data_IF_843171901519
#
_entry.id   IF_843171901519
#
_cell.length_a   1.000
_cell.length_b   1.000
_cell.length_c   1.000
_cell.angle_alpha   90.00
_cell.angle_beta   90.00
_cell.angle_gamma   90.00
#
_symmetry.space_group_name_H-M   'P 1'
#
loop_
_entity.id
_entity.type
_entity.pdbx_description
1 polymer ?
#
# COMPACT_ATOMS: atom_id res chain seq x y z
N UNK A 1 5.01 7.81 -6.61
CA UNK A 1 6.22 8.92 -5.98
C UNK A 1 5.60 10.12 -5.34
N UNK A 2 4.35 10.13 -5.30
CA UNK A 2 3.58 11.09 -4.21
C UNK A 2 4.28 10.21 -2.76
N UNK A 3 4.78 11.30 -2.21
CA UNK A 3 4.32 11.01 -0.89
C UNK A 3 6.23 10.36 -0.50
N UNK A 4 7.00 10.32 -1.51
CA UNK A 4 7.78 10.02 -1.33
C UNK A 4 9.27 11.16 -1.10
N UNK A 5 8.78 12.20 -0.35
CA UNK A 5 9.55 13.00 -0.14
C UNK A 5 9.39 13.35 1.38
N UNK A 6 8.40 12.59 1.95
CA UNK A 6 8.34 11.98 3.37
C UNK A 6 9.23 10.88 4.25
N UNK A 7 10.01 10.31 3.18
CA UNK A 7 10.86 9.17 3.27
C UNK A 7 12.35 9.72 3.30
N UNK A 8 12.63 10.18 1.67
CA UNK A 8 14.09 10.87 1.69
C UNK A 8 13.80 12.07 1.32
N UNK A 9 12.93 13.12 2.14
CA UNK A 9 13.18 14.14 1.75
C UNK A 9 13.68 14.62 0.42
N UNK A 10 14.39 16.11 0.65
CA UNK A 10 14.82 16.91 -0.90
C UNK A 10 15.45 15.73 -1.96
N UNK A 11 15.90 14.72 -1.46
CA UNK A 11 16.57 13.41 -2.35
C UNK A 11 15.42 12.65 -3.03
N UNK A 12 14.34 12.67 -2.45
CA UNK A 12 13.16 11.75 -3.39
C UNK A 12 13.37 11.56 -4.49
N UNK A 13 13.41 12.47 -5.65
CA UNK A 13 13.83 12.85 -6.80
C UNK A 13 15.04 12.24 -7.20
N UNK A 14 15.85 12.60 -6.91
CA UNK A 14 17.15 11.48 -7.42
C UNK A 14 17.24 10.08 -7.26
N UNK A 15 16.14 9.80 -5.81
CA UNK A 15 15.95 8.30 -5.91
C UNK A 15 14.95 7.54 -6.96
N UNK A 16 14.01 8.67 -7.38
CA UNK A 16 13.18 8.25 -8.05
C UNK A 16 14.06 7.85 -9.68
N UNK A 17 14.99 9.39 -10.56
CA UNK A 17 16.18 8.77 -11.50
C UNK A 17 16.46 7.44 -11.01
N UNK A 18 17.51 7.22 -9.89
CA UNK A 18 18.29 6.10 -9.87
C UNK A 18 17.42 4.70 -9.70
N UNK A 19 16.52 4.98 -9.28
CA UNK A 19 15.30 3.49 -9.42
C UNK A 19 14.93 3.48 -11.40
N UNK A 20 14.45 4.51 -11.84
CA UNK A 20 14.53 4.46 -13.38
C UNK A 20 15.54 4.16 -14.35
N UNK A 21 16.73 4.16 -13.63
CA UNK A 21 17.58 3.82 -14.48
C UNK A 21 18.17 2.22 -14.08
N UNK A 22 17.45 1.55 -13.34
CA UNK A 22 17.43 -0.13 -13.05
C UNK A 22 16.10 -0.40 -14.74
N UNK A 23 15.68 0.09 -15.04
CA UNK A 23 14.50 -0.43 -15.64
C UNK A 23 13.51 -1.12 -15.30
N UNK A 24 12.83 -0.97 -14.33
CA UNK A 24 11.49 -1.49 -13.50
C UNK A 24 10.61 -1.99 -15.09
N UNK A 25 10.34 -3.36 -14.17
CA UNK A 25 8.83 -3.61 -14.80
C UNK A 25 7.78 -2.99 -14.14
N UNK A 26 6.94 -2.33 -14.94
CA UNK A 26 5.78 -2.00 -14.40
C UNK A 26 4.76 -2.54 -14.94
N UNK A 27 3.25 -2.98 -14.00
CA UNK A 27 2.22 -3.76 -14.14
C UNK A 27 1.30 -3.26 -13.88
N UNK A 28 0.14 -3.42 -14.47
CA UNK A 28 -1.25 -2.54 -14.18
C UNK A 28 -1.66 -2.44 -12.57
N UNK A 29 -1.63 -3.35 -11.88
CA UNK A 29 -1.72 -3.68 -10.17
C UNK A 29 -0.63 -3.98 -9.41
N UNK A 30 -0.91 -4.00 -8.15
CA UNK A 30 -0.05 -4.55 -7.17
C UNK A 30 -0.36 -6.14 -7.35
N UNK A 31 -1.50 -6.57 -7.52
CA UNK A 31 -2.21 -8.05 -7.45
C UNK A 31 -0.95 -9.30 -7.89
N UNK A 32 -0.48 -8.87 -9.32
CA UNK A 32 0.08 -10.36 -10.40
C UNK A 32 1.36 -10.10 -10.06
N UNK A 33 2.23 -8.82 -8.58
CA UNK A 33 3.76 -8.77 -8.33
C UNK A 33 4.08 -10.20 -7.43
N UNK A 34 3.47 -10.17 -6.58
CA UNK A 34 3.72 -11.56 -5.76
C UNK A 34 3.74 -12.92 -6.31
N UNK A 35 2.78 -13.44 -7.19
CA UNK A 35 3.07 -14.59 -8.22
C UNK A 35 4.30 -14.29 -8.97
N UNK A 36 4.52 -13.28 -9.50
CA UNK A 36 5.97 -12.99 -10.50
C UNK A 36 7.23 -13.46 -9.95
N UNK A 37 7.20 -12.43 -8.46
CA UNK A 37 8.01 -12.77 -7.45
C UNK A 37 8.37 -14.48 -7.25
N UNK A 38 7.22 -15.10 -7.15
CA UNK A 38 6.61 -16.69 -6.61
C UNK A 38 8.16 -17.31 -7.89
N UNK A 39 7.16 -16.78 -9.03
CA UNK A 39 7.40 -17.29 -10.45
C UNK A 39 9.20 -17.04 -10.62
N UNK A 40 10.06 -16.51 -9.88
CA UNK A 40 11.22 -15.57 -10.07
C UNK A 40 10.99 -15.40 -11.05
N UNK A 41 10.56 -14.32 -11.94
CA UNK A 41 10.27 -13.41 -12.87
C UNK A 41 10.83 -12.28 -12.72
N UNK A 42 11.35 -11.91 -11.17
CA UNK A 42 11.72 -10.99 -10.61
C UNK A 42 12.43 -11.26 -8.91
N UNK A 43 13.29 -10.67 -8.52
CA UNK A 43 13.89 -10.76 -7.79
C UNK A 43 13.44 -9.98 -6.94
N UNK A 44 12.89 -8.54 -7.06
CA UNK A 44 12.21 -7.75 -6.02
C UNK A 44 11.06 -6.92 -6.81
N UNK A 45 9.89 -6.57 -5.92
CA UNK A 45 9.04 -5.98 -6.53
C UNK A 45 8.54 -5.07 -5.41
N UNK A 46 7.90 -3.97 -5.61
CA UNK A 46 7.10 -2.79 -4.85
C UNK A 46 5.71 -3.10 -5.09
N UNK A 47 4.89 -3.91 -4.22
CA UNK A 47 3.60 -3.83 -3.73
C UNK A 47 3.46 -4.27 -2.22
N UNK A 48 2.55 -4.14 -1.95
CA UNK A 48 1.59 -4.32 -0.46
C UNK A 48 2.03 -5.31 0.32
N UNK A 49 3.08 -5.09 1.76
CA UNK A 49 3.37 -6.02 2.68
C UNK A 49 2.52 -7.42 2.66
N UNK A 50 1.10 -7.03 2.43
CA UNK A 50 0.27 -8.28 3.17
C UNK A 50 0.26 -9.41 2.24
N UNK A 51 0.57 -8.97 0.85
CA UNK A 51 1.06 -10.19 0.08
C UNK A 51 1.84 -11.10 0.49
N UNK A 52 2.70 -11.00 1.73
CA UNK A 52 3.79 -12.23 2.43
C UNK A 52 2.71 -12.97 3.18
N UNK A 53 1.56 -12.80 3.13
CA UNK A 53 0.81 -13.72 4.06
C UNK A 53 -0.06 -13.93 3.27
N UNK A 54 -0.66 -13.76 2.11
CA UNK A 54 -1.71 -13.88 1.34
C UNK A 54 -1.19 -14.77 0.44
N UNK A 55 0.15 -14.63 -0.28
CA UNK A 55 0.11 -15.33 -1.21
C UNK A 55 1.06 -16.68 -0.57
N UNK A 56 0.96 -17.79 -1.13
CA UNK A 56 1.51 -19.28 -1.00
C UNK A 56 2.97 -19.06 -1.57
N UNK A 57 4.00 -19.19 -1.11
CA UNK A 57 5.60 -19.15 -1.35
C UNK A 57 6.46 -18.91 -0.81
N UNK A 58 8.00 -18.60 -0.97
CA UNK A 58 8.94 -18.09 -0.22
C UNK A 58 9.03 -16.97 -0.55
N UNK A 59 8.26 -16.27 -0.30
CA UNK A 59 8.03 -14.33 -0.20
C UNK A 59 8.86 -13.83 1.33
N UNK A 60 9.01 -12.71 0.98
CA UNK A 60 9.61 -12.08 2.48
C UNK A 60 9.81 -10.66 1.94
N UNK A 61 9.03 -9.50 3.19
CA UNK A 61 9.60 -8.15 2.73
C UNK A 61 10.79 -7.65 3.46
N UNK A 62 11.39 -6.84 2.45
CA UNK A 62 12.50 -6.16 3.17
C UNK A 62 12.00 -4.97 3.76
N UNK A 63 12.85 -5.25 5.51
CA UNK A 63 12.90 -4.54 6.35
C UNK A 63 12.56 -2.86 5.75
N UNK A 64 11.94 -1.50 5.92
CA UNK A 64 12.08 -0.72 5.68
C UNK A 64 12.53 0.35 7.27
N UNK A 65 12.82 1.52 7.39
CA UNK A 65 12.36 2.38 8.31
C UNK A 65 11.60 3.22 8.08
N UNK A 66 10.82 3.35 7.66
CA UNK A 66 9.69 3.86 7.18
C UNK A 66 8.75 3.42 5.97
N UNK A 67 6.96 3.07 6.04
CA UNK A 67 6.04 2.56 5.69
C UNK A 67 5.39 3.52 4.48
N UNK A 68 4.94 3.83 3.62
CA UNK A 68 4.21 4.36 3.20
C UNK A 68 2.45 3.93 3.20
N UNK A 69 1.49 4.53 3.87
CA UNK A 69 0.41 3.91 4.18
C UNK A 69 -0.69 4.74 3.05
N UNK A 70 -2.14 4.05 2.66
CA UNK A 70 -3.15 4.81 2.49
C UNK A 70 -3.76 4.00 3.13
N UNK A 71 -4.67 4.53 3.82
CA UNK A 71 -6.19 4.00 4.86
C UNK A 71 -7.31 3.91 3.31
N UNK A 72 -8.03 2.57 3.95
CA UNK A 72 -8.59 2.05 2.86
C UNK A 72 -10.02 2.95 3.78
N UNK A 73 -11.35 3.40 3.46
CA UNK A 73 -12.27 3.78 4.02
C UNK A 73 -13.61 3.02 3.63
N UNK A 74 -14.47 2.93 4.48
CA UNK A 74 -16.12 2.01 4.51
C UNK A 74 -16.65 3.47 4.23
N UNK A 75 -17.65 3.50 3.03
CA UNK A 75 -18.26 4.81 3.15
C UNK A 75 -20.03 4.05 2.62
N UNK A 76 -20.91 4.93 3.53
CA UNK A 76 -22.07 4.60 2.65
C UNK A 76 -22.78 5.68 1.43
N UNK A 77 -22.97 4.57 0.52
CA UNK A 77 -23.96 5.30 -0.58
C UNK A 77 -25.52 6.20 0.22
N UNK A 78 -25.18 7.55 -0.66
CA UNK A 78 -26.28 7.94 -0.33
C UNK A 78 -27.56 7.74 -0.96
N UNK A 79 -27.36 6.83 -2.01
CA UNK A 79 -28.14 6.03 -2.37
C UNK A 79 -28.34 4.45 -2.31
N UNK A 80 -28.31 3.93 -0.84
CA UNK A 80 -27.97 2.91 -0.83
C UNK A 80 -29.43 2.24 -0.23
N UNK A 81 -30.39 1.61 -1.22
CA UNK A 81 -31.45 0.67 -0.38
C UNK A 81 -31.27 0.38 0.71
N UNK A 82 -30.33 -0.32 1.62
CA UNK A 82 -30.83 -0.69 2.94
C UNK A 82 -30.10 -0.17 3.83
N UNK A 83 -30.45 1.06 3.90
CA UNK A 83 -29.63 2.31 4.89
C UNK A 83 -29.02 1.55 5.95
N UNK A 84 -30.01 1.18 6.89
CA UNK A 84 -29.98 0.58 8.34
C UNK A 84 -28.61 -0.57 8.12
N UNK A 85 -28.83 -1.41 7.34
CA UNK A 85 -27.94 -2.65 7.37
C UNK A 85 -26.88 -2.81 6.91
N UNK A 86 -26.71 -1.51 6.27
CA UNK A 86 -25.27 -0.93 5.71
C UNK A 86 -24.38 -0.15 6.86
N UNK A 87 -25.21 1.19 7.47
CA UNK A 87 -24.91 1.28 8.63
C UNK A 87 -24.20 -0.10 9.69
N UNK A 88 -24.83 -1.24 10.12
CA UNK A 88 -24.44 -1.60 10.87
C UNK A 88 -23.44 -2.85 10.57
N UNK A 89 -23.45 -2.63 8.89
CA UNK A 89 -22.20 -3.46 8.75
C UNK A 89 -20.60 -2.44 8.83
N UNK A 90 -20.76 -1.11 8.79
CA UNK A 90 -20.03 -0.20 9.07
C UNK A 90 -19.48 -0.15 10.51
N UNK A 91 -20.58 -0.11 11.76
CA UNK A 91 -20.05 -0.33 12.65
C UNK A 91 -19.59 -1.69 13.28
N UNK A 92 -19.80 -2.58 12.77
CA UNK A 92 -19.40 -3.92 12.54
C UNK A 92 -18.08 -4.30 12.03
N UNK A 93 -17.52 -3.53 11.13
CA UNK A 93 -16.27 -3.22 10.45
C UNK A 93 -15.20 -2.67 11.55
N UNK A 94 -15.61 -1.60 12.56
CA UNK A 94 -15.13 -0.96 13.51
C UNK A 94 -15.00 -1.85 15.11
N UNK A 95 -15.75 -3.12 14.90
CA UNK A 95 -15.41 -4.11 15.78
C UNK A 95 -14.25 -5.08 15.97
N UNK A 96 -13.43 -4.84 17.41
CA UNK A 96 -12.20 -5.75 17.39
C UNK A 96 -12.40 -7.10 17.11
N UNK A 97 -13.58 -7.94 16.64
CA UNK A 97 -13.76 -9.23 16.03
C UNK A 97 -13.48 -8.96 14.67
N UNK A 98 -14.18 -7.43 13.69
CA UNK A 98 -14.21 -7.59 12.17
C UNK A 98 -12.50 -7.36 11.89
N UNK A 99 -11.92 -5.95 13.22
CA UNK A 99 -10.59 -6.30 12.71
C UNK A 99 -9.96 -7.32 13.08
N UNK A 100 -9.80 -7.73 13.72
CA UNK A 100 -8.87 -9.26 13.76
C UNK A 100 -9.06 -9.90 12.47
N UNK A 101 -10.07 -10.55 12.08
CA UNK A 101 -10.51 -11.24 11.03
C UNK A 101 -9.97 -10.44 9.50
N UNK A 102 -9.52 -9.24 9.65
CA UNK A 102 -9.46 -8.24 8.65
C UNK A 102 -7.59 -8.33 8.90
N UNK A 103 -7.15 -8.20 9.80
CA UNK A 103 -5.74 -8.37 10.32
C UNK A 103 -5.75 -9.98 9.85
N UNK A 104 -5.99 -10.79 9.79
CA UNK A 104 -5.67 -12.25 9.41
C UNK A 104 -5.71 -12.43 8.30
N UNK A 105 -6.37 -11.74 7.29
CA UNK A 105 -5.84 -11.52 5.75
C UNK A 105 -4.47 -10.79 5.19
N UNK A 106 -3.95 -10.32 6.63
CA UNK A 106 -2.56 -9.61 6.30
C UNK A 106 -2.59 -8.02 6.58
N UNK A 107 -3.18 -7.76 6.46
CA UNK A 107 -4.33 -6.15 6.29
C UNK A 107 -3.45 -5.51 7.61
N UNK A 108 -3.11 -4.27 7.82
CA UNK A 108 -2.87 -3.49 9.38
C UNK A 108 -4.26 -2.71 8.87
N UNK A 109 -4.75 -3.17 10.70
CA UNK A 109 -5.50 -2.40 10.66
C UNK A 109 -4.96 -0.97 11.70
N UNK A 110 -5.98 0.14 12.32
CA UNK A 110 -6.18 1.19 12.84
C UNK A 110 -6.60 0.72 14.46
N UNK A 111 -7.02 0.05 14.55
CA UNK A 111 -7.39 -0.60 16.17
C UNK A 111 -6.04 -1.05 16.41
N UNK A 112 -6.01 -0.04 18.17
CA UNK A 112 -4.87 -0.54 19.08
C UNK A 112 -4.65 -2.38 19.58
N UNK A 113 -3.23 -2.33 19.25
CA UNK A 113 -2.90 -3.96 19.71
C UNK A 113 -3.60 -4.94 18.87
N UNK A 114 -3.71 -4.86 17.52
CA UNK A 114 -4.48 -5.73 16.40
C UNK A 114 -3.59 -5.81 15.26
N UNK A 115 -2.65 -6.94 15.37
CA UNK A 115 -1.80 -6.98 14.17
C UNK A 115 -1.85 -7.80 13.34
N UNK A 116 -1.31 -7.49 11.87
CA UNK A 116 -1.43 -9.16 11.36
C UNK A 116 -0.49 -10.17 11.29
N UNK A 117 -0.51 -11.39 11.26
CA UNK A 117 0.90 -12.52 11.15
C UNK A 117 1.66 -12.33 10.10
N UNK A 118 2.16 -10.82 10.15
CA UNK A 118 3.92 -10.86 9.74
C UNK A 118 4.44 -10.10 10.94
N UNK A 119 5.63 -10.78 10.83
CA UNK A 119 7.25 -11.11 11.30
C UNK A 119 7.15 -9.21 11.40
N UNK A 120 7.51 -9.03 12.95
CA UNK A 120 7.71 -7.48 13.04
C UNK A 120 6.88 -6.37 12.97
N UNK A 121 5.47 -6.88 12.46
CA UNK A 121 4.15 -6.35 12.62
C UNK A 121 4.17 -4.76 13.23
N UNK A 122 4.34 -5.10 14.90
CA UNK A 122 3.83 -4.13 15.33
C UNK A 122 5.05 -2.64 15.08
N UNK A 123 6.29 -2.86 15.02
CA UNK A 123 7.44 -2.55 14.49
C UNK A 123 7.22 -1.62 12.79
N UNK A 124 6.68 -2.54 12.07
CA UNK A 124 5.85 -1.59 10.84
C UNK A 124 4.91 -0.73 11.02
N UNK A 125 4.20 -1.17 11.73
CA UNK A 125 2.84 -0.35 12.32
C UNK A 125 3.18 0.99 13.02
N UNK A 126 4.16 1.10 13.96
CA UNK A 126 4.55 2.33 14.26
C UNK A 126 5.53 3.11 13.51
N UNK A 127 6.12 2.83 12.13
CA UNK A 127 7.02 3.00 11.38
C UNK A 127 5.97 3.63 10.03
N UNK A 128 4.72 3.26 9.93
CA UNK A 128 3.59 3.72 9.06
C UNK A 128 3.54 5.41 8.54
N UNK A 129 3.43 6.02 7.63
CA UNK A 129 3.36 6.71 7.56
C UNK A 129 2.18 7.28 6.69
N UNK A 130 1.54 8.38 6.67
CA UNK A 130 -0.05 8.17 6.36
C UNK A 130 0.25 9.10 4.75
N UNK A 131 0.02 8.64 4.01
CA UNK A 131 0.03 9.41 2.48
C UNK A 131 -1.00 10.66 2.36
N UNK A 132 -0.49 11.64 2.16
CA UNK A 132 -1.75 12.91 1.81
C UNK A 132 -2.35 12.44 0.30
N UNK A 133 -3.70 12.99 0.81
CA UNK A 133 -4.43 13.46 -0.67
C UNK A 133 -3.81 14.05 -1.63
N UNK A 134 -3.46 14.05 -3.05
CA UNK A 134 -3.46 15.03 -4.07
C UNK A 134 -4.27 15.23 -4.65
N UNK A 135 -4.10 17.14 -4.67
CA UNK A 135 -5.43 17.77 -5.83
C UNK A 135 -5.04 17.31 -7.12
N UNK A 136 -6.08 17.40 -8.01
CA UNK A 136 -6.03 17.03 -9.26
C UNK A 136 -4.86 17.21 -10.31
N UNK A 137 -4.74 18.73 -9.74
CA UNK A 137 -3.30 19.46 -10.54
C UNK A 137 -1.84 18.91 -9.90
N UNK A 138 -1.79 18.58 -8.68
CA UNK A 138 -0.89 17.73 -8.36
C UNK A 138 -0.90 16.63 -8.58
N UNK A 139 -1.70 15.62 -9.04
CA UNK A 139 -1.73 14.47 -9.66
C UNK A 139 -0.96 14.60 -10.96
N UNK A 140 -1.50 15.65 -11.78
CA UNK A 140 -1.58 15.32 -13.25
C UNK A 140 0.31 15.97 -13.47
N UNK A 141 0.62 16.80 -12.56
CA UNK A 141 2.27 17.01 -12.46
C UNK A 141 3.00 16.12 -12.34
N UNK A 142 2.74 15.35 -11.59
CA UNK A 142 3.03 13.96 -10.67
C UNK A 142 3.21 12.59 -12.00
N UNK A 143 2.33 12.63 -12.70
CA UNK A 143 2.16 11.93 -13.82
C UNK A 143 2.87 12.28 -15.69
N UNK A 144 2.66 13.82 -15.46
CA UNK A 144 3.57 14.00 -16.34
C UNK A 144 5.65 13.84 -15.67
N UNK A 145 5.47 14.25 -14.98
CA UNK A 145 7.40 13.89 -14.63
C UNK A 145 7.19 12.24 -14.30
N UNK A 146 6.48 11.51 -13.91
CA UNK A 146 6.46 10.21 -14.21
C UNK A 146 7.68 9.58 -15.63
N UNK A 147 5.99 10.25 -16.81
CA UNK A 147 6.10 9.99 -17.99
C UNK A 147 7.62 10.33 -18.10
N UNK A 148 8.38 11.83 -18.08
CA UNK A 148 9.26 12.23 -18.63
C UNK A 148 10.45 11.13 -18.14
N UNK A 149 10.84 10.93 -16.35
CA UNK A 149 11.46 10.28 -15.50
C UNK A 149 11.60 8.51 -16.42
N UNK A 150 10.47 7.69 -16.98
CA UNK A 150 10.42 6.45 -16.70
C UNK A 150 10.26 5.88 -18.28
N UNK A 151 10.25 7.28 -18.79
CA UNK A 151 9.53 6.49 -20.53
C UNK A 151 10.03 7.74 -21.39
N UNK A 152 10.53 8.76 -21.00
CA UNK A 152 11.41 10.26 -21.63
C UNK A 152 10.44 10.73 -22.50
N UNK A 153 9.23 11.18 -21.95
CA UNK A 153 8.15 11.32 -22.95
C UNK A 153 7.67 12.84 -21.99
#
# INVERSE_FOLDING_TARGET
MSNLEKIKGEKWLEFVKAFAKTNPRFVDSFAPIPSNLVRGEAALGITYVQYVVQQKGPLAYAPLDKYLTDPTDAALSAKAANVNAARLFIEYLGSPEAQRKIADTGEFVLSPGIYPHIKDAEKIAANMIFMDNLTEEQLQKLRGEFRQIFYGQ
#
